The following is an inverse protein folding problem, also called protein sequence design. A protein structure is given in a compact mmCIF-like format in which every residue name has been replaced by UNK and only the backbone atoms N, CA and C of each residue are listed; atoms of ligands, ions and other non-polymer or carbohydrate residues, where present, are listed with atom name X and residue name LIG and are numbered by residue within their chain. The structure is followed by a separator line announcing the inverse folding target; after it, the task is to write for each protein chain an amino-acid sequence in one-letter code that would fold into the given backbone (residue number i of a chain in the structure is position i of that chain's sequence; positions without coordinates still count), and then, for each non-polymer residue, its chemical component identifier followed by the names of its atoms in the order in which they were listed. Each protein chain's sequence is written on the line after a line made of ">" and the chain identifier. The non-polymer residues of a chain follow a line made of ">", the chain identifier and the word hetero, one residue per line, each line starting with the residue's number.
data_IF_960071912998
#
_entry.id   IF_960071912998
#
_cell.length_a   1.000
_cell.length_b   1.000
_cell.length_c   1.000
_cell.angle_alpha   90.00
_cell.angle_beta   90.00
_cell.angle_gamma   90.00
#
_symmetry.space_group_name_H-M   'P 1'
#
loop_
_entity.id
_entity.type
_entity.pdbx_description
1 polymer ?
#
# COMPACT_ATOMS: atom_id res chain seq x y z
N UNK A 1 -6.84 12.58 30.61
CA UNK A 1 -7.18 13.70 30.94
C UNK A 1 -5.81 14.38 30.42
N UNK A 2 -6.33 16.04 29.51
CA UNK A 2 -5.68 16.43 28.52
C UNK A 2 -4.35 17.80 28.74
N UNK A 3 -4.21 18.65 28.45
CA UNK A 3 -3.69 19.65 28.80
C UNK A 3 -3.47 21.04 27.98
N UNK A 4 -5.17 21.32 27.74
CA UNK A 4 -5.00 22.55 26.93
C UNK A 4 -5.42 23.70 27.77
N UNK A 5 -5.64 24.67 27.60
CA UNK A 5 -5.84 26.26 28.16
C UNK A 5 -6.85 26.83 27.29
N UNK A 6 -8.31 26.98 28.36
CA UNK A 6 -9.06 27.88 27.81
C UNK A 6 -9.24 28.81 28.93
N UNK A 7 -9.25 30.16 28.35
CA UNK A 7 -10.34 30.98 29.40
C UNK A 7 -11.64 31.07 29.41
N UNK A 8 -11.73 31.43 30.97
CA UNK A 8 -13.31 31.11 31.08
C UNK A 8 -13.80 32.69 30.84
N UNK A 9 -15.72 32.96 31.34
CA UNK A 9 -15.66 34.56 30.83
C UNK A 9 -15.68 35.77 31.91
N UNK A 10 -14.41 34.97 33.31
CA UNK A 10 -14.19 35.90 34.09
C UNK A 10 -12.33 36.02 34.38
N UNK A 11 -12.20 35.97 32.99
CA UNK A 11 -10.78 36.43 32.59
C UNK A 11 -9.26 36.00 33.92
N UNK A 12 -9.82 35.05 34.59
CA UNK A 12 -9.34 34.48 35.44
C UNK A 12 -7.85 33.24 35.09
N UNK A 13 -6.97 33.73 35.00
CA UNK A 13 -6.01 32.40 34.35
C UNK A 13 -6.02 31.54 35.71
N UNK A 14 -6.74 30.09 35.70
CA UNK A 14 -6.27 29.31 36.44
C UNK A 14 -5.98 28.35 35.68
N UNK A 15 -5.21 27.54 36.58
CA UNK A 15 -4.47 26.33 35.76
C UNK A 15 -5.31 25.39 35.69
N UNK A 16 -6.11 24.89 34.70
CA UNK A 16 -6.33 23.72 34.57
C UNK A 16 -5.30 22.60 34.71
N UNK A 17 -5.41 21.37 35.08
CA UNK A 17 -4.79 20.30 34.95
C UNK A 17 -4.89 19.00 34.73
N UNK A 18 -5.06 18.13 33.75
CA UNK A 18 -5.69 16.99 33.05
C UNK A 18 -4.28 16.01 33.01
N UNK A 19 -4.73 14.56 33.58
CA UNK A 19 -3.75 13.61 33.59
C UNK A 19 -4.64 12.08 32.78
N UNK A 20 -3.75 11.52 31.39
CA UNK A 20 -4.46 10.34 30.96
C UNK A 20 -5.61 9.90 29.93
N UNK A 21 -5.20 11.38 29.19
CA UNK A 21 -6.00 11.79 27.67
C UNK A 21 -4.92 11.01 26.69
N UNK A 22 -5.51 10.13 25.38
CA UNK A 22 -5.10 9.97 24.30
C UNK A 22 -5.09 10.52 23.59
N UNK A 23 -5.57 11.16 23.33
CA UNK A 23 -6.45 12.05 22.12
C UNK A 23 -6.31 13.89 22.38
N UNK A 24 -5.30 14.34 22.44
CA UNK A 24 -5.19 16.28 21.85
C UNK A 24 -5.57 16.33 20.99
N UNK A 25 -6.54 17.63 20.81
CA UNK A 25 -6.12 18.90 20.24
C UNK A 25 -6.12 19.91 20.70
N UNK A 26 -4.92 20.70 20.48
CA UNK A 26 -4.74 21.98 20.57
C UNK A 26 -5.94 23.35 19.91
N UNK A 27 -5.05 24.49 19.71
CA UNK A 27 -5.82 25.78 19.50
C UNK A 27 -5.53 26.13 18.57
N UNK A 28 -5.60 27.45 17.60
CA UNK A 28 -4.52 27.94 16.87
C UNK A 28 -3.90 28.95 17.64
N UNK A 29 -2.77 28.83 18.80
CA UNK A 29 -1.83 28.97 18.63
C UNK A 29 -0.84 28.47 19.81
N UNK A 30 0.37 29.00 19.70
CA UNK A 30 1.53 27.87 20.00
C UNK A 30 1.11 27.27 20.92
N UNK A 31 0.85 26.14 21.58
CA UNK A 31 0.41 25.26 22.55
C UNK A 31 1.74 24.53 23.05
N UNK A 32 1.37 24.03 23.91
CA UNK A 32 2.84 23.21 24.79
C UNK A 32 1.87 21.73 25.31
N UNK A 33 1.96 20.52 24.58
CA UNK A 33 1.05 19.18 24.50
C UNK A 33 1.99 18.28 25.26
N UNK A 34 1.52 17.41 26.52
CA UNK A 34 2.40 16.45 27.21
C UNK A 34 1.67 15.54 26.33
N UNK A 35 1.88 14.30 26.15
CA UNK A 35 1.74 12.63 26.54
C UNK A 35 0.96 12.45 27.91
N UNK A 36 1.20 10.96 28.12
CA UNK A 36 0.65 10.42 29.11
C UNK A 36 2.08 9.63 29.76
N UNK A 37 2.50 8.48 30.39
CA UNK A 37 3.46 7.87 30.65
C UNK A 37 3.55 6.33 30.06
N UNK A 38 2.05 6.09 29.56
CA UNK A 38 2.11 4.45 29.82
C UNK A 38 0.92 4.07 28.80
N UNK A 39 0.28 5.54 27.79
CA UNK A 39 -0.33 4.66 26.77
C UNK A 39 0.12 5.56 25.78
N UNK A 40 -0.54 5.07 24.14
CA UNK A 40 0.20 5.61 23.33
C UNK A 40 -1.12 6.58 22.51
N UNK A 41 -0.40 8.04 22.38
CA UNK A 41 -1.48 9.69 22.30
C UNK A 41 -1.61 9.87 21.46
N UNK A 42 -2.49 10.49 20.48
CA UNK A 42 -2.43 11.11 19.73
C UNK A 42 -2.68 12.65 19.58
N UNK A 43 -1.70 13.66 18.96
CA UNK A 43 -1.46 14.41 19.59
C UNK A 43 -2.01 15.58 18.12
N UNK A 44 -2.91 16.21 18.25
CA UNK A 44 -2.97 17.86 16.92
C UNK A 44 -3.33 18.73 17.56
N UNK A 45 -2.23 19.30 17.15
CA UNK A 45 -1.21 20.85 17.50
C UNK A 45 -2.43 21.60 17.13
N UNK A 46 -3.20 21.61 15.98
CA UNK A 46 -3.85 22.92 15.37
C UNK A 46 -3.11 24.08 14.65
N UNK A 47 -3.46 24.96 14.85
CA UNK A 47 -2.28 26.31 14.07
C UNK A 47 -1.67 26.79 15.36
N UNK A 48 -0.34 27.45 15.01
CA UNK A 48 0.14 28.06 15.73
C UNK A 48 1.77 27.56 16.22
N UNK A 49 3.00 27.79 16.48
CA UNK A 49 4.04 27.02 16.82
C UNK A 49 4.09 26.02 18.11
N UNK A 50 3.93 24.66 17.52
CA UNK A 50 3.32 24.38 18.99
C UNK A 50 4.16 23.16 19.63
N UNK A 51 4.62 22.78 20.86
CA UNK A 51 5.55 21.75 20.91
C UNK A 51 4.83 20.35 21.81
N UNK A 52 5.27 19.25 21.11
CA UNK A 52 4.61 18.32 21.43
C UNK A 52 5.66 17.23 22.10
N UNK A 53 5.33 16.59 23.07
CA UNK A 53 5.78 15.94 23.99
C UNK A 53 5.08 14.12 24.15
N UNK A 54 5.38 13.01 23.48
CA UNK A 54 4.43 12.06 23.33
C UNK A 54 4.83 11.28 24.86
N UNK A 55 6.29 11.39 24.96
CA UNK A 55 7.03 10.69 26.51
C UNK A 55 7.07 9.06 25.97
N UNK A 56 5.99 8.58 26.70
CA UNK A 56 6.40 6.39 26.77
C UNK A 56 5.03 6.32 26.08
N UNK A 57 5.18 5.35 25.16
CA UNK A 57 4.14 4.97 24.39
C UNK A 57 4.68 5.22 22.79
N UNK A 58 3.95 4.42 21.95
CA UNK A 58 4.28 5.10 20.27
C UNK A 58 2.71 5.78 20.24
N UNK A 59 3.54 7.47 19.99
CA UNK A 59 2.63 8.64 19.78
C UNK A 59 3.03 8.92 18.59
N UNK A 60 1.28 9.56 17.96
CA UNK A 60 1.53 9.98 17.27
C UNK A 60 0.80 11.82 16.64
N UNK A 61 1.97 12.67 15.86
CA UNK A 61 1.34 13.74 15.24
C UNK A 61 0.43 13.50 13.99
N UNK A 62 -0.18 13.95 14.21
CA UNK A 62 -1.71 13.83 13.49
C UNK A 62 -1.65 15.44 13.03
N UNK A 63 -2.24 16.01 11.54
CA UNK A 63 -1.97 16.75 10.67
C UNK A 63 -3.64 16.80 10.18
N UNK A 64 -4.02 15.80 10.17
CA UNK A 64 -5.28 15.30 9.41
C UNK A 64 -6.28 16.39 9.24
N UNK A 65 -6.14 17.41 9.86
CA UNK A 65 -7.74 18.47 9.98
C UNK A 65 -6.57 19.96 8.99
N UNK A 66 -5.65 19.66 9.03
CA UNK A 66 -4.76 21.03 7.86
C UNK A 66 -5.45 21.14 6.97
N UNK A 67 -5.07 22.46 6.49
CA UNK A 67 -5.79 22.80 5.31
C UNK A 67 -4.59 22.93 3.74
N UNK A 68 -3.64 22.82 4.47
CA UNK A 68 -2.68 22.99 3.68
C UNK A 68 -1.52 21.75 3.48
N UNK A 69 -0.70 21.60 2.71
CA UNK A 69 -0.32 20.22 3.10
C UNK A 69 1.43 20.39 4.23
N UNK A 70 1.94 19.52 4.66
CA UNK A 70 2.90 19.57 5.78
C UNK A 70 4.00 19.19 5.52
N UNK A 71 4.61 19.31 6.12
CA UNK A 71 6.27 19.22 5.86
C UNK A 71 7.05 19.03 7.16
N UNK A 72 7.11 17.30 7.82
CA UNK A 72 7.27 16.92 8.94
C UNK A 72 8.41 15.74 9.20
N UNK A 73 9.29 16.30 10.16
CA UNK A 73 10.35 15.42 10.05
C UNK A 73 11.08 15.30 11.49
N UNK A 74 10.41 13.62 11.69
CA UNK A 74 10.87 12.95 12.99
C UNK A 74 12.72 13.16 13.71
N UNK A 75 13.18 12.58 12.90
CA UNK A 75 15.05 12.73 12.81
C UNK A 75 15.58 14.24 13.17
N UNK A 76 14.80 15.35 12.67
CA UNK A 76 14.97 16.91 12.93
C UNK A 76 14.56 17.19 13.80
N UNK A 77 13.46 16.63 14.54
CA UNK A 77 12.06 17.02 15.17
C UNK A 77 11.64 18.32 14.70
N UNK A 78 11.68 18.39 13.52
CA UNK A 78 10.81 20.05 12.69
C UNK A 78 10.06 19.74 12.08
N UNK A 79 9.18 20.56 11.58
CA UNK A 79 7.83 20.59 10.56
C UNK A 79 7.87 22.13 10.50
N UNK A 80 7.05 22.05 9.13
CA UNK A 80 6.83 23.34 8.54
C UNK A 80 5.47 23.36 7.18
N UNK A 81 4.99 24.27 7.38
CA UNK A 81 3.38 23.93 5.97
C UNK A 81 2.29 24.00 6.76
N UNK A 82 1.39 24.89 6.45
CA UNK A 82 -0.10 24.66 7.06
C UNK A 82 -0.15 24.48 8.64
N UNK A 83 -0.51 24.00 9.65
CA UNK A 83 -0.65 23.43 10.75
C UNK A 83 0.61 22.89 11.42
N UNK A 84 1.63 22.22 10.24
CA UNK A 84 3.23 21.93 11.20
C UNK A 84 3.83 23.01 11.39
N UNK A 85 3.68 24.52 10.99
CA UNK A 85 4.27 25.29 10.74
C UNK A 85 4.83 25.99 12.20
N UNK A 86 6.21 25.48 12.22
CA UNK A 86 7.48 26.15 13.38
C UNK A 86 7.04 25.08 14.72
N UNK A 87 6.26 23.88 14.31
CA UNK A 87 5.98 22.61 15.33
C UNK A 87 7.10 21.78 15.98
N UNK A 88 7.37 21.84 16.92
CA UNK A 88 8.43 20.43 17.67
C UNK A 88 7.99 19.30 18.32
N UNK A 89 9.16 18.26 18.11
CA UNK A 89 8.49 17.12 18.92
C UNK A 89 9.55 16.43 19.70
N UNK A 90 9.35 15.60 20.53
CA UNK A 90 10.33 14.84 21.25
C UNK A 90 9.15 13.54 21.75
N UNK A 91 9.64 12.11 21.45
CA UNK A 91 9.20 10.84 21.67
C UNK A 91 7.96 11.27 20.74
N UNK A 92 7.95 10.86 19.48
CA UNK A 92 6.63 10.86 18.87
C UNK A 92 7.25 9.94 17.65
N UNK A 93 6.46 8.93 17.40
CA UNK A 93 7.20 7.36 16.83
C UNK A 93 5.89 7.36 15.27
N UNK A 94 5.30 8.06 15.17
CA UNK A 94 4.01 8.06 13.66
C UNK A 94 3.84 9.39 13.39
N UNK A 95 3.24 9.22 11.91
CA UNK A 95 2.97 10.81 11.86
C UNK A 95 1.33 10.74 11.10
N UNK A 96 0.33 10.98 10.81
CA UNK A 96 -0.77 11.44 10.08
C UNK A 96 -0.65 12.85 9.57
N UNK A 97 -0.57 12.60 8.12
CA UNK A 97 -0.62 13.53 7.17
C UNK A 97 -2.03 14.56 7.32
N UNK A 98 -1.97 15.46 6.41
CA UNK A 98 -3.36 16.31 6.09
C UNK A 98 -4.14 15.18 4.91
N UNK A 99 -4.56 15.85 4.41
CA UNK A 99 -5.68 15.64 2.89
C UNK A 99 -4.92 15.85 1.22
N UNK A 100 -3.66 16.35 1.77
CA UNK A 100 -3.28 17.20 0.43
C UNK A 100 -1.55 16.51 0.27
N UNK A 101 -0.97 16.99 -0.43
CA UNK A 101 0.66 16.31 -0.79
C UNK A 101 1.41 17.08 0.25
N UNK A 102 1.37 15.86 1.61
CA UNK A 102 2.51 15.89 2.51
C UNK A 102 3.69 15.66 2.00
N UNK A 103 4.78 15.95 3.27
CA UNK A 103 6.42 15.24 3.10
C UNK A 103 6.43 14.48 4.44
N UNK A 104 6.26 13.42 4.71
CA UNK A 104 6.13 12.56 5.84
C UNK A 104 8.11 12.18 6.26
N UNK A 105 8.61 12.27 7.18
CA UNK A 105 10.08 11.87 7.54
C UNK A 105 10.20 11.19 8.65
N UNK A 106 10.24 9.76 8.55
CA UNK A 106 10.56 8.94 9.96
C UNK A 106 11.79 9.40 10.80
N UNK A 107 12.21 8.50 11.94
CA UNK A 107 13.21 8.87 12.41
C UNK A 107 13.95 7.08 12.51
N UNK A 108 14.84 6.85 13.01
CA UNK A 108 15.59 5.72 13.25
C UNK A 108 14.82 3.96 14.09
N UNK A 109 13.89 4.73 13.96
CA UNK A 109 12.79 3.48 15.23
C UNK A 109 11.86 3.08 14.13
N UNK A 110 11.43 2.34 14.68
CA UNK A 110 9.90 1.86 13.30
C UNK A 110 8.37 2.58 13.67
N UNK A 111 8.52 3.42 12.26
CA UNK A 111 7.46 4.68 12.36
C UNK A 111 6.09 4.00 11.39
N UNK A 112 5.25 4.44 11.68
CA UNK A 112 3.75 4.44 11.08
C UNK A 112 3.85 5.69 10.57
N UNK A 113 3.88 5.92 9.23
CA UNK A 113 3.56 7.34 8.26
C UNK A 113 2.53 6.65 7.19
N UNK A 114 1.54 7.64 7.65
CA UNK A 114 0.20 7.90 7.35
C UNK A 114 -0.30 9.06 6.44
N UNK A 115 0.06 9.35 5.09
CA UNK A 115 -0.43 9.88 4.19
C UNK A 115 -1.87 10.64 4.13
N UNK A 116 -2.79 9.71 4.37
CA UNK A 116 -4.27 10.35 4.77
C UNK A 116 -5.09 10.88 3.33
N UNK A 117 -4.18 10.94 2.49
CA UNK A 117 -4.83 11.13 0.87
C UNK A 117 -3.67 12.61 0.45
N UNK A 118 -4.33 12.71 -0.99
CA UNK A 118 -3.37 13.51 -1.84
C UNK A 118 -1.92 12.86 -2.23
N UNK A 119 -1.06 13.11 -2.80
CA UNK A 119 0.14 12.92 -3.44
C UNK A 119 1.09 13.04 -2.69
N UNK A 120 1.72 12.08 -1.52
CA UNK A 120 2.65 12.11 -0.70
C UNK A 120 4.01 11.80 -1.12
N UNK A 121 5.03 12.21 0.07
CA UNK A 121 6.41 11.45 0.26
C UNK A 121 6.70 11.17 1.50
N UNK A 122 6.70 9.92 1.36
CA UNK A 122 6.75 9.27 2.82
C UNK A 122 8.23 8.59 2.54
N UNK A 123 9.42 9.00 4.34
CA UNK A 123 10.38 8.28 4.17
C UNK A 123 10.52 7.68 5.31
N UNK A 124 10.75 6.37 5.58
CA UNK A 124 10.97 5.89 6.98
C UNK A 124 12.30 5.64 7.52
N UNK A 125 13.47 5.74 6.92
CA UNK A 125 14.67 5.83 7.27
C UNK A 125 15.47 4.51 7.62
N UNK A 126 15.77 4.44 8.92
CA UNK A 126 16.16 3.25 9.38
C UNK A 126 15.00 2.65 10.10
N UNK A 127 14.93 1.30 10.71
CA UNK A 127 13.30 0.82 11.17
C UNK A 127 12.77 0.06 10.32
N UNK A 128 11.63 -0.82 11.22
CA UNK A 128 11.32 -1.94 10.44
C UNK A 128 9.66 -1.08 10.23
N UNK A 129 9.58 -0.42 9.15
CA UNK A 129 8.35 1.15 9.05
C UNK A 129 6.73 0.27 8.49
N UNK A 130 6.43 1.59 8.36
CA UNK A 130 4.81 0.73 8.21
C UNK A 130 4.16 2.41 7.34
N UNK A 131 4.29 2.46 5.87
CA UNK A 131 4.05 3.85 4.78
C UNK A 131 2.76 3.21 4.55
N UNK A 132 1.73 4.27 4.70
CA UNK A 132 0.11 4.03 4.39
C UNK A 132 0.02 5.10 3.57
N UNK A 133 -0.88 4.82 1.99
CA UNK A 133 -1.28 5.76 1.39
C UNK A 133 -2.39 5.44 0.89
N UNK A 134 -3.50 6.32 0.57
CA UNK A 134 -4.63 6.23 0.16
C UNK A 134 -5.13 6.65 -1.52
N UNK A 135 -3.79 7.65 -2.00
CA UNK A 135 -3.92 8.09 -2.94
C UNK A 135 -2.62 7.62 -3.79
N UNK A 136 -2.44 8.11 -5.27
CA UNK A 136 -0.67 7.72 -5.66
C UNK A 136 0.06 8.61 -4.97
N UNK A 137 1.20 8.09 -4.44
CA UNK A 137 2.36 8.68 -3.87
C UNK A 137 3.26 9.36 -4.75
N UNK A 138 3.68 10.50 -4.22
CA UNK A 138 5.18 11.19 -4.89
C UNK A 138 6.34 10.18 -4.68
N UNK A 139 6.71 10.01 -3.92
CA UNK A 139 7.46 8.91 -3.44
C UNK A 139 7.15 7.88 -2.10
N UNK A 140 7.75 7.06 -2.30
CA UNK A 140 7.88 6.06 -1.03
C UNK A 140 9.13 5.46 -0.71
N UNK A 141 9.95 5.85 0.18
CA UNK A 141 10.94 5.02 0.30
C UNK A 141 10.75 4.66 1.87
N UNK A 142 11.10 2.91 2.24
CA UNK A 142 11.15 2.39 3.33
C UNK A 142 12.15 2.57 3.92
N UNK A 143 13.86 2.97 3.22
CA UNK A 143 14.68 3.31 3.99
C UNK A 143 15.48 1.54 3.99
N UNK A 144 15.63 1.51 5.71
CA UNK A 144 16.60 0.21 5.97
C UNK A 144 16.17 -0.85 7.13
N UNK A 145 15.51 -1.81 6.53
CA UNK A 145 14.75 -2.43 7.22
C UNK A 145 13.90 -3.43 6.80
N UNK A 146 12.53 -4.12 7.36
CA UNK A 146 11.58 -4.71 6.96
C UNK A 146 9.92 -3.63 6.81
N UNK A 147 10.14 -2.61 5.56
CA UNK A 147 9.49 -2.00 5.14
C UNK A 147 8.34 -2.32 4.88
N UNK A 148 6.68 -2.20 4.78
CA UNK A 148 5.52 -2.61 4.57
C UNK A 148 5.05 -1.34 3.90
N UNK A 149 4.65 -1.01 2.51
CA UNK A 149 3.83 -0.05 2.29
C UNK A 149 2.50 -0.95 2.06
N UNK A 150 1.35 0.11 2.09
CA UNK A 150 -0.31 -0.07 2.37
C UNK A 150 -0.50 0.82 1.69
N UNK A 151 -1.28 0.63 0.20
CA UNK A 151 -2.21 1.12 -0.33
C UNK A 151 -3.70 0.66 0.09
N UNK A 152 -4.36 1.78 0.38
CA UNK A 152 -6.00 1.88 0.56
C UNK A 152 -6.84 2.80 -0.28
N UNK A 153 -7.55 3.10 0.25
CA UNK A 153 -8.95 3.84 -0.12
C UNK A 153 -9.57 3.85 -0.98
N UNK A 154 -9.69 2.90 -1.46
CA UNK A 154 -10.53 2.33 -2.54
C UNK A 154 -10.52 3.13 -4.36
N UNK A 155 -9.59 3.66 -4.30
CA UNK A 155 -8.94 4.10 -6.00
C UNK A 155 -7.80 3.48 -6.47
N UNK A 156 -7.28 3.94 -7.22
CA UNK A 156 -5.82 3.46 -7.82
C UNK A 156 -4.63 4.20 -7.59
N UNK A 157 -3.95 3.07 -7.05
CA UNK A 157 -2.34 3.52 -6.42
C UNK A 157 -1.56 2.96 -7.24
N UNK A 158 -1.08 3.93 -8.25
CA UNK A 158 0.14 3.95 -8.97
C UNK A 158 1.59 4.00 -8.79
N UNK A 159 2.49 3.19 -8.88
CA UNK A 159 3.85 3.23 -8.65
C UNK A 159 4.56 3.52 -9.65
N UNK A 160 5.96 4.18 -9.29
CA UNK A 160 7.02 3.96 -10.64
C UNK A 160 8.28 3.86 -10.12
N UNK A 161 9.59 3.43 -10.61
CA UNK A 161 10.59 3.04 -10.10
C UNK A 161 11.11 3.84 -9.50
N UNK A 162 11.39 4.93 -9.41
CA UNK A 162 11.58 6.07 -8.98
C UNK A 162 11.68 6.61 -7.77
N UNK A 163 9.79 6.13 -7.55
CA UNK A 163 9.02 6.93 -6.34
C UNK A 163 8.86 5.58 -5.44
N UNK A 164 9.46 4.56 -5.64
CA UNK A 164 8.98 3.47 -4.70
C UNK A 164 10.83 2.89 -4.88
N UNK A 165 11.19 2.35 -3.26
CA UNK A 165 12.43 1.82 -2.52
C UNK A 165 12.21 1.71 -1.73
N UNK A 166 13.26 0.79 -0.88
CA UNK A 166 13.49 0.01 0.14
C UNK A 166 12.11 -0.36 0.99
N UNK A 167 10.93 -1.07 -0.31
CA UNK A 167 9.81 -1.45 0.47
C UNK A 167 10.08 -3.28 0.30
N UNK A 168 9.72 -3.95 1.50
CA UNK A 168 9.88 -5.62 1.09
C UNK A 168 8.56 -6.03 0.58
N UNK A 169 7.28 -5.71 1.27
CA UNK A 169 5.99 -6.05 0.98
C UNK A 169 5.21 -4.97 0.55
N UNK A 170 4.37 -4.99 -0.52
CA UNK A 170 2.88 -4.30 -0.76
C UNK A 170 1.50 -4.54 -0.65
N UNK A 171 0.63 -4.21 1.05
CA UNK A 171 -0.68 -4.87 0.81
C UNK A 171 -1.67 -3.75 0.08
N UNK A 172 -2.83 -4.84 -0.39
CA UNK A 172 -3.85 -3.90 -0.93
C UNK A 172 -4.82 -3.86 -0.20
N UNK A 173 -5.45 -3.15 0.03
CA UNK A 173 -7.30 -3.27 0.96
C UNK A 173 -8.10 -2.93 0.56
N UNK A 174 -9.04 -3.16 0.99
CA UNK A 174 -10.16 -2.87 0.86
C UNK A 174 -10.44 -3.02 -0.86
N UNK A 175 -10.65 -1.69 -1.22
CA UNK A 175 -11.55 -1.84 -3.12
C UNK A 175 -10.07 -1.01 -3.86
N UNK A 176 -9.01 -0.97 -3.30
CA UNK A 176 -7.91 -0.15 -4.08
C UNK A 176 -6.80 -0.89 -5.29
N UNK A 177 -7.11 -0.49 -6.59
CA UNK A 177 -6.40 -1.11 -7.01
C UNK A 177 -4.64 -0.89 -7.10
N UNK A 178 -3.96 -1.65 -7.81
CA UNK A 178 -2.29 -1.34 -7.48
C UNK A 178 -1.70 -1.43 -8.76
N UNK A 179 -1.27 -0.49 -9.49
CA UNK A 179 -0.96 -0.54 -10.70
C UNK A 179 1.40 -0.09 -10.35
N UNK A 180 1.70 -1.48 -10.49
CA UNK A 180 3.42 -1.49 -10.78
C UNK A 180 3.97 -1.65 -11.61
N UNK A 181 3.15 -0.88 -13.06
CA UNK A 181 3.84 -1.03 -14.70
C UNK A 181 5.06 -0.80 -14.94
N UNK A 182 5.23 0.68 -14.35
CA UNK A 182 6.49 1.41 -14.15
C UNK A 182 7.76 0.99 -13.22
N UNK A 183 7.30 -0.39 -12.02
CA UNK A 183 8.35 -0.59 -11.45
C UNK A 183 9.14 -1.50 -12.12
N UNK A 184 10.53 -1.82 -11.59
CA UNK A 184 11.15 -3.23 -12.09
C UNK A 184 11.57 -4.22 -11.24
N UNK A 185 11.60 -3.37 -9.99
CA UNK A 185 11.99 -4.66 -8.97
C UNK A 185 11.01 -5.34 -8.60
N UNK A 186 11.36 -6.85 -8.54
CA UNK A 186 10.43 -8.02 -8.44
C UNK A 186 9.39 -7.77 -6.57
N UNK A 187 8.42 -7.91 -6.40
CA UNK A 187 7.73 -6.73 -5.30
C UNK A 187 7.00 -8.20 -4.71
N UNK A 188 6.56 -8.41 -3.58
CA UNK A 188 5.73 -8.83 -2.79
C UNK A 188 4.37 -8.28 -2.96
N UNK A 189 3.47 -8.32 -3.16
CA UNK A 189 2.00 -7.95 -3.54
C UNK A 189 1.17 -8.83 -2.77
N UNK A 190 0.40 -8.43 -1.72
CA UNK A 190 -0.76 -9.10 -1.30
C UNK A 190 -2.01 -8.30 -0.88
N UNK A 191 -2.87 -8.71 -1.75
CA UNK A 191 -4.27 -8.05 -1.67
C UNK A 191 -5.16 -8.72 -0.45
N UNK A 192 -5.69 -7.75 -0.05
CA UNK A 192 -6.81 -8.25 0.91
C UNK A 192 -8.06 -7.42 0.89
N UNK A 193 -8.39 -7.87 -0.13
CA UNK A 193 -9.79 -7.36 -1.19
C UNK A 193 -10.49 -9.02 -0.81
N UNK A 194 -12.40 -8.47 -0.62
CA UNK A 194 -13.26 -9.00 0.21
C UNK A 194 -14.03 -9.55 -1.23
N UNK A 195 -14.90 -10.68 -0.20
CA UNK A 195 -15.66 -11.48 -1.30
C UNK A 195 -16.24 -10.66 -2.20
N UNK A 196 -16.46 -9.28 -1.84
CA UNK A 196 -17.93 -8.78 -2.73
C UNK A 196 -16.70 -7.35 -3.77
N UNK A 197 -15.74 -7.66 -3.31
CA UNK A 197 -14.95 -6.46 -3.84
C UNK A 197 -13.44 -6.97 -4.72
N UNK A 198 -13.70 -7.05 -6.29
CA UNK A 198 -12.47 -7.64 -6.75
C UNK A 198 -11.59 -6.64 -6.88
N UNK A 199 -10.26 -6.92 -7.08
CA UNK A 199 -8.88 -5.45 -7.16
C UNK A 199 -8.25 -5.53 -8.83
N UNK A 200 -8.03 -4.60 -9.28
CA UNK A 200 -7.13 -4.89 -10.14
C UNK A 200 -5.45 -4.84 -9.12
N UNK A 201 -4.71 -5.69 -9.86
CA UNK A 201 -2.98 -6.08 -9.05
C UNK A 201 -2.35 -5.78 -10.82
N UNK A 202 -1.21 -5.13 -10.70
CA UNK A 202 0.03 -5.21 -11.73
C UNK A 202 1.40 -5.08 -11.36
N UNK A 203 2.03 -6.38 -11.20
CA UNK A 203 3.37 -6.52 -10.84
C UNK A 203 4.42 -5.75 -11.34
N UNK A 204 4.32 -5.12 -12.51
CA UNK A 204 5.32 -4.46 -13.41
C UNK A 204 6.22 -5.29 -14.10
N UNK A 205 7.53 -5.25 -13.82
CA UNK A 205 8.71 -5.97 -14.39
C UNK A 205 9.35 -6.59 -13.04
N UNK A 206 9.95 -7.10 -13.21
CA UNK A 206 11.02 -8.06 -12.12
C UNK A 206 10.27 -9.85 -12.16
N UNK A 207 10.86 -10.25 -10.64
CA UNK A 207 10.17 -11.44 -10.29
C UNK A 207 9.38 -11.54 -9.32
N UNK A 208 7.95 -11.06 -9.52
CA UNK A 208 6.91 -11.07 -8.60
C UNK A 208 6.27 -12.20 -7.85
N UNK A 209 5.87 -11.74 -7.00
CA UNK A 209 4.92 -12.49 -5.89
C UNK A 209 3.98 -11.60 -5.83
N UNK A 210 2.65 -12.46 -5.59
CA UNK A 210 1.37 -11.62 -6.43
C UNK A 210 0.71 -12.45 -5.27
N UNK A 211 -0.20 -11.97 -4.49
CA UNK A 211 -1.38 -13.24 -3.40
C UNK A 211 -2.43 -12.23 -3.75
N UNK A 212 -3.13 -12.72 -4.77
CA UNK A 212 -4.58 -12.18 -4.42
C UNK A 212 -5.64 -12.65 -3.59
N UNK A 213 -6.56 -11.52 -3.29
CA UNK A 213 -7.60 -11.57 -2.04
C UNK A 213 -8.17 -12.61 -2.44
N UNK A 214 -9.66 -12.18 -1.84
CA UNK A 214 -10.91 -13.34 -1.78
C UNK A 214 -12.21 -12.80 -2.81
N UNK A 215 -11.98 -11.44 -3.30
CA UNK A 215 -12.89 -11.04 -4.52
C UNK A 215 -12.20 -11.71 -5.94
N UNK A 216 -13.44 -11.02 -6.85
CA UNK A 216 -12.59 -11.63 -8.27
C UNK A 216 -12.09 -10.60 -8.95
N UNK A 217 -10.55 -10.95 -8.33
CA UNK A 217 -9.39 -10.05 -8.89
C UNK A 217 -9.22 -9.76 -10.62
N UNK A 218 -8.55 -8.90 -10.77
CA UNK A 218 -8.06 -8.62 -11.91
C UNK A 218 -6.39 -8.85 -11.79
N UNK A 219 -5.22 -9.56 -12.60
CA UNK A 219 -3.87 -10.06 -12.09
C UNK A 219 -3.28 -9.92 -13.10
N UNK A 220 -2.46 -8.86 -13.52
CA UNK A 220 -1.37 -9.00 -14.66
C UNK A 220 0.16 -9.05 -13.28
N UNK A 221 0.95 -10.31 -14.04
CA UNK A 221 2.25 -10.18 -13.61
C UNK A 221 3.33 -9.47 -13.75
N UNK A 222 2.96 -9.08 -15.22
CA UNK A 222 3.87 -8.40 -16.42
C UNK A 222 4.92 -9.11 -16.50
N UNK A 223 6.14 -8.48 -16.39
CA UNK A 223 7.50 -9.03 -17.46
C UNK A 223 8.17 -9.55 -16.19
N UNK A 224 8.40 -10.73 -16.83
CA UNK A 224 9.77 -11.80 -15.46
C UNK A 224 9.19 -12.93 -15.21
N UNK A 225 9.45 -13.68 -14.14
CA UNK A 225 8.67 -14.92 -14.10
C UNK A 225 8.36 -15.02 -12.47
N UNK A 226 6.98 -14.75 -12.72
CA UNK A 226 6.36 -14.40 -11.34
C UNK A 226 5.46 -15.41 -10.82
N UNK A 227 5.10 -15.47 -9.71
CA UNK A 227 4.34 -15.91 -9.12
C UNK A 227 2.92 -15.83 -8.03
N UNK A 228 1.97 -16.32 -9.02
CA UNK A 228 0.85 -15.21 -8.92
C UNK A 228 0.15 -16.71 -7.98
N UNK A 229 -0.80 -16.14 -6.97
CA UNK A 229 -1.52 -16.80 -6.12
C UNK A 229 -3.03 -16.59 -6.17
N UNK A 230 -3.75 -17.31 -7.00
CA UNK A 230 -5.06 -16.80 -7.18
C UNK A 230 -5.96 -16.00 -6.34
N UNK A 231 -6.04 -17.04 -4.98
CA UNK A 231 -7.12 -16.45 -3.68
C UNK A 231 -8.14 -16.93 -4.11
N UNK A 232 -9.25 -16.65 -3.80
CA UNK A 232 -10.87 -17.03 -3.85
C UNK A 232 -11.66 -15.95 -5.14
N UNK A 233 -12.70 -15.87 -5.38
CA UNK A 233 -13.10 -15.44 -6.35
C UNK A 233 -13.27 -16.22 -7.80
N UNK A 234 -13.75 -14.88 -8.64
CA UNK A 234 -13.46 -15.27 -9.88
C UNK A 234 -12.71 -14.51 -10.68
N UNK A 235 -11.47 -14.90 -10.76
CA UNK A 235 -10.40 -14.27 -10.67
C UNK A 235 -10.41 -14.58 -12.35
N UNK A 236 -9.48 -13.56 -13.06
CA UNK A 236 -8.84 -13.28 -14.14
C UNK A 236 -7.77 -12.48 -14.25
N UNK A 237 -6.76 -13.56 -15.59
CA UNK A 237 -5.28 -13.05 -15.41
C UNK A 237 -4.86 -12.99 -16.39
N UNK A 238 -4.54 -11.57 -16.29
CA UNK A 238 -4.07 -10.80 -17.95
C UNK A 238 -2.58 -10.77 -18.16
N UNK A 239 -2.39 -11.42 -19.54
CA UNK A 239 -1.20 -11.62 -20.38
C UNK A 239 -0.44 -10.94 -21.26
N UNK A 240 -0.03 -10.24 -21.23
CA UNK A 240 0.56 -8.91 -22.20
C UNK A 240 1.58 -9.79 -22.75
N UNK A 241 2.24 -9.15 -24.07
CA UNK A 241 3.50 -9.37 -24.52
C UNK A 241 4.75 -9.72 -23.80
N UNK A 242 5.39 -10.15 -24.03
CA UNK A 242 6.83 -10.53 -22.98
C UNK A 242 6.51 -10.85 -21.32
N UNK A 243 5.79 -11.01 -21.26
CA UNK A 243 5.18 -11.38 -19.60
C UNK A 243 6.28 -12.30 -18.96
N UNK A 244 7.08 -13.47 -20.13
CA UNK A 244 7.87 -14.22 -19.55
C UNK A 244 7.62 -15.35 -18.68
N UNK A 245 8.08 -16.14 -17.77
CA UNK A 245 7.53 -17.16 -17.34
C UNK A 245 7.01 -17.43 -16.35
N UNK A 246 5.69 -17.25 -16.12
CA UNK A 246 4.77 -17.29 -14.64
C UNK A 246 4.30 -18.84 -14.24
N UNK A 247 3.98 -18.54 -13.03
CA UNK A 247 3.50 -19.80 -12.15
C UNK A 247 2.38 -19.49 -11.36
N UNK A 248 1.12 -19.72 -11.87
CA UNK A 248 0.17 -19.41 -11.11
C UNK A 248 -0.31 -20.44 -10.36
N UNK A 249 -1.00 -20.61 -8.98
CA UNK A 249 -1.01 -21.31 -8.55
C UNK A 249 -2.43 -21.07 -7.86
N UNK A 250 -3.93 -22.03 -7.47
CA UNK A 250 -4.66 -21.94 -6.96
C UNK A 250 -5.75 -21.99 -8.19
N UNK A 251 -5.80 -22.05 -9.26
CA UNK A 251 -6.52 -21.51 -10.63
C UNK A 251 -7.57 -22.62 -10.44
N UNK A 252 -8.35 -22.13 -11.05
CA UNK A 252 -9.89 -22.91 -11.07
C UNK A 252 -10.78 -22.94 -12.46
N UNK A 253 -10.26 -23.77 -13.20
CA UNK A 253 -11.22 -24.10 -14.22
C UNK A 253 -12.66 -24.10 -14.44
N UNK A 254 -13.29 -23.36 -15.48
CA UNK A 254 -15.12 -23.05 -15.54
C UNK A 254 -15.23 -21.63 -14.33
N UNK A 255 -14.03 -21.35 -13.96
CA UNK A 255 -14.40 -20.25 -12.96
C UNK A 255 -13.47 -18.88 -13.28
N UNK A 256 -12.23 -19.04 -12.45
CA UNK A 256 -11.39 -17.99 -13.44
C UNK A 256 -11.26 -18.13 -14.54
N UNK A 257 -10.64 -17.19 -15.24
CA UNK A 257 -10.39 -16.70 -16.26
C UNK A 257 -8.69 -15.95 -17.14
N UNK A 258 -8.11 -16.23 -18.34
CA UNK A 258 -6.98 -15.72 -18.88
C UNK A 258 -7.72 -15.14 -19.48
N UNK A 259 -6.92 -13.88 -19.61
CA UNK A 259 -6.79 -12.69 -20.50
C UNK A 259 -5.78 -12.82 -21.35
N UNK A 260 -5.37 -13.87 -22.78
CA UNK A 260 -4.97 -13.35 -23.69
C UNK A 260 -4.60 -12.89 -24.86
N UNK A 261 -5.87 -11.93 -25.07
CA UNK A 261 -5.87 -11.26 -26.39
C UNK A 261 -4.90 -10.82 -26.97
N UNK A 262 -3.85 -10.12 -26.07
CA UNK A 262 -2.78 -9.21 -26.39
C UNK A 262 -1.81 -10.34 -27.39
N UNK A 263 -2.06 -11.52 -26.79
CA UNK A 263 -1.22 -12.82 -27.11
C UNK A 263 -1.35 -13.58 -28.88
N UNK A 264 -2.62 -14.12 -28.94
CA UNK A 264 -3.34 -14.32 -29.49
C UNK A 264 -5.05 -14.15 -30.40
N UNK A 265 -5.34 -14.40 -31.14
CA UNK A 265 -6.96 -14.28 -31.35
C UNK A 265 -7.51 -15.35 -32.11
N UNK A 266 -6.89 -16.51 -31.20
CA UNK A 266 -8.18 -18.17 -31.36
C UNK A 266 -7.43 -18.99 -30.55
N UNK A 267 -8.13 -19.62 -30.01
CA UNK A 267 -7.89 -20.87 -29.08
C UNK A 267 -7.17 -21.94 -29.87
N UNK A 268 -7.13 -21.91 -30.67
CA UNK A 268 -6.23 -22.62 -31.93
C UNK A 268 -4.87 -22.65 -31.41
N UNK A 269 -4.42 -21.10 -31.55
CA UNK A 269 -3.15 -20.82 -31.08
C UNK A 269 -2.33 -21.01 -29.70
N UNK A 270 -3.60 -21.27 -29.12
CA UNK A 270 -3.15 -21.57 -27.68
C UNK A 270 -2.54 -23.45 -27.68
N UNK A 271 -1.32 -24.01 -26.79
CA UNK A 271 -1.00 -24.95 -26.95
C UNK A 271 -1.16 -25.67 -25.10
N UNK A 272 -2.08 -26.26 -24.67
CA UNK A 272 -1.66 -26.82 -23.30
C UNK A 272 -1.27 -28.41 -23.68
N UNK A 273 -0.47 -28.62 -22.35
CA UNK A 273 0.25 -29.69 -22.07
C UNK A 273 0.54 -30.08 -20.84
N UNK A 274 0.04 -31.46 -20.55
CA UNK A 274 0.36 -32.29 -19.17
C UNK A 274 1.79 -32.10 -19.09
N UNK A 275 2.15 -31.58 -17.90
CA UNK A 275 3.62 -32.36 -17.17
C UNK A 275 3.78 -33.42 -16.29
N UNK A 276 4.88 -33.87 -16.35
CA UNK A 276 4.98 -35.47 -16.05
C UNK A 276 4.83 -35.40 -14.37
N UNK A 277 4.95 -34.62 -13.54
CA UNK A 277 4.92 -34.56 -12.77
C UNK A 277 3.86 -34.50 -11.25
N UNK A 278 2.46 -34.55 -12.33
CA UNK A 278 1.08 -34.34 -11.09
C UNK A 278 0.27 -33.37 -12.05
N UNK A 279 -0.74 -32.90 -11.70
CA UNK A 279 -1.48 -32.05 -12.14
C UNK A 279 -0.97 -30.79 -12.46
N UNK A 280 0.05 -30.73 -13.58
CA UNK A 280 0.44 -29.26 -13.51
C UNK A 280 0.67 -29.24 -15.08
N UNK A 281 0.18 -27.86 -15.92
CA UNK A 281 -0.46 -27.69 -17.09
C UNK A 281 0.68 -26.74 -17.30
N UNK A 282 1.15 -26.97 -18.64
CA UNK A 282 2.19 -25.95 -18.98
C UNK A 282 1.08 -25.23 -20.99
N UNK A 283 1.30 -24.02 -20.78
CA UNK A 283 0.40 -23.42 -21.48
C UNK A 283 1.81 -22.07 -22.20
N UNK A 284 1.56 -22.53 -23.58
CA UNK A 284 2.08 -21.57 -24.57
C UNK A 284 1.81 -21.09 -25.97
N UNK A 285 1.70 -20.09 -26.47
CA UNK A 285 1.28 -19.60 -27.60
C UNK A 285 1.87 -19.54 -28.72
N UNK A 286 1.34 -19.93 -30.26
CA UNK A 286 2.23 -20.16 -31.54
C UNK A 286 2.40 -18.64 -31.86
N UNK A 287 3.75 -18.55 -32.58
CA UNK A 287 4.26 -17.10 -32.55
C UNK A 287 4.67 -16.66 -30.91
N UNK A 288 4.38 -16.44 -30.22
CA UNK A 288 4.84 -15.97 -29.40
C UNK A 288 6.01 -16.02 -28.94
N UNK A 289 7.62 -15.51 -28.19
CA UNK A 289 8.64 -15.39 -27.52
C UNK A 289 9.25 -17.07 -27.01
N UNK A 290 9.93 -17.57 -27.50
CA UNK A 290 9.70 -19.04 -26.40
C UNK A 290 10.29 -18.92 -25.33
N UNK A 291 10.75 -17.75 -24.30
CA UNK A 291 10.18 -17.86 -22.90
C UNK A 291 9.18 -17.50 -22.16
N UNK A 292 7.97 -17.04 -23.02
CA UNK A 292 6.73 -16.89 -22.70
C UNK A 292 5.86 -18.09 -22.80
N UNK A 293 5.63 -18.54 -21.40
CA UNK A 293 5.11 -19.76 -20.85
C UNK A 293 4.48 -19.68 -19.31
N UNK A 294 2.95 -19.92 -19.61
CA UNK A 294 2.51 -20.40 -18.16
C UNK A 294 2.28 -21.44 -17.43
N UNK A 295 2.53 -21.69 -16.28
CA UNK A 295 2.63 -23.01 -15.56
C UNK A 295 1.60 -23.00 -14.56
N UNK A 296 0.93 -23.70 -14.76
CA UNK A 296 -0.66 -23.68 -13.96
C UNK A 296 -0.16 -25.08 -13.23
N UNK A 297 -0.26 -24.50 -11.77
CA UNK A 297 -0.28 -25.78 -10.56
C UNK A 297 -1.83 -26.18 -9.98
N UNK A 298 -1.60 -27.87 -9.61
CA UNK A 298 -2.29 -28.23 -9.58
C UNK A 298 -4.25 -28.37 -10.17
N UNK A 299 -3.72 -28.45 -11.82
CA UNK A 299 -5.00 -28.37 -12.31
C UNK A 299 -4.53 -29.38 -13.93
N UNK A 300 -5.05 -29.85 -14.31
CA UNK A 300 -5.11 -30.96 -15.05
C UNK A 300 -5.19 -30.35 -16.76
N UNK A 301 -4.55 -30.14 -17.73
CA UNK A 301 -4.35 -30.04 -19.05
C UNK A 301 -5.85 -30.11 -19.70
N UNK A 302 -6.49 -31.10 -19.41
CA UNK A 302 -7.90 -32.23 -20.01
C UNK A 302 -8.86 -31.23 -19.25
N UNK A 303 -9.31 -30.61 -18.17
CA UNK A 303 -10.21 -29.45 -17.89
C UNK A 303 -10.34 -28.23 -18.34
N UNK A 304 -9.12 -27.87 -19.02
CA UNK A 304 -8.95 -26.62 -19.72
C UNK A 304 -10.22 -26.58 -20.93
N UNK A 305 -10.77 -25.75 -20.68
CA UNK A 305 -11.97 -25.23 -22.05
C UNK A 305 -11.49 -23.79 -22.94
N UNK A 306 -12.07 -23.39 -24.06
CA UNK A 306 -11.90 -22.04 -24.51
C UNK A 306 -12.65 -21.04 -24.06
N UNK A 307 -13.72 -21.38 -23.06
CA UNK A 307 -14.36 -20.06 -22.48
C UNK A 307 -12.98 -19.81 -21.33
N UNK A 308 -12.28 -20.93 -20.48
CA UNK A 308 -11.31 -20.50 -19.89
C UNK A 308 -10.36 -19.37 -20.30
N UNK A 309 -10.28 -18.93 -21.58
CA UNK A 309 -9.30 -18.23 -22.45
C UNK A 309 -9.90 -16.99 -22.86
N UNK A 310 -11.65 -16.79 -22.51
CA UNK A 310 -12.34 -15.89 -23.30
C UNK A 310 -12.64 -16.05 -24.24
N UNK A 311 -12.52 -16.97 -25.08
CA UNK A 311 -12.94 -17.62 -26.46
C UNK A 311 -14.60 -18.60 -26.04
N UNK A 312 -15.42 -17.78 -26.03
CA UNK A 312 -16.63 -18.12 -26.08
C UNK A 312 -16.90 -19.52 -27.66
N UNK A 313 -17.40 -20.28 -27.20
CA UNK A 313 -18.13 -20.99 -27.98
C UNK A 313 -19.38 -20.58 -28.54
N UNK A 314 -19.63 -19.85 -29.75
CA UNK A 314 -21.71 -19.73 -29.98
C UNK A 314 -22.08 -20.96 -29.92
#
# INVERSE_FOLDING_TARGET
>A
MEDGRATDFDEAILVDSFSDISNVRGSAYDDVLFGSNDTNDLFEGGAGADTLYGRSGIDTASYVHSQFGVTVDLLLGTASGGDAEGDTFRGMENLIGSKLADSLTGDDEANTLNGNGGGDSLSGMDGDDRLVVSDTPTSIDGGAGKDVLIAMGGGSVSLTQGAFTGVEAVFVRGDTHLDMSAVSTGTKITSQSTADHGVELVGGSGNDRIYAGKGSDTIEGGAGADKIFAGSGEDTFLFQAGFGRDNVYGFKAGTDHFDVSALVSSFDQIRIGQLNDGPHTLITFTGSATGNKIILHDVDASSLQADDFGFLTI
#
